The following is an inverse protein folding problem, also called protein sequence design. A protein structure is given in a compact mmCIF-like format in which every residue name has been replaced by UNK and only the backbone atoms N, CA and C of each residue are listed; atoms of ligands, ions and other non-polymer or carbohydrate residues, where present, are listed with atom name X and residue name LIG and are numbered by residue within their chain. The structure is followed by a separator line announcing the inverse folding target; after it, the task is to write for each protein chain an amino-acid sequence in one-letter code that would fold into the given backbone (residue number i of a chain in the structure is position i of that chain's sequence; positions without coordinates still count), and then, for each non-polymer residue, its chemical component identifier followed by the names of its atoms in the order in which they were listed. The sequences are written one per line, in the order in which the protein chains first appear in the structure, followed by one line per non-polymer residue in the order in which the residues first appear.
data_IF_460182627263
#
_entry.id   IF_460182627263
#
_cell.length_a   1.000
_cell.length_b   1.000
_cell.length_c   1.000
_cell.angle_alpha   90.00
_cell.angle_beta   90.00
_cell.angle_gamma   90.00
#
_symmetry.space_group_name_H-M   'P 1'
#
loop_
_entity.id
_entity.type
_entity.pdbx_description
1 polymer ?
#
# COMPACT_ATOMS: atom_id res chain seq x y z
N UNK A 1 12.89 9.39 -41.67
CA UNK A 1 11.90 9.23 -40.73
C UNK A 1 12.02 10.29 -39.12
N UNK A 2 11.31 10.56 -39.00
CA UNK A 2 11.46 11.89 -38.37
C UNK A 2 10.96 11.42 -37.07
N UNK A 3 12.04 11.25 -35.32
CA UNK A 3 11.35 11.20 -34.13
C UNK A 3 10.04 10.97 -33.54
N UNK A 4 9.10 12.12 -34.12
CA UNK A 4 8.00 12.26 -34.13
C UNK A 4 6.98 11.34 -34.34
N UNK A 5 7.34 10.52 -35.26
CA UNK A 5 7.12 9.09 -35.74
C UNK A 5 6.89 7.84 -34.93
N UNK A 6 8.20 7.73 -34.29
CA UNK A 6 8.49 6.67 -33.53
C UNK A 6 7.64 6.97 -31.58
N UNK A 7 7.72 8.36 -31.29
CA UNK A 7 6.30 8.90 -30.45
C UNK A 7 5.50 8.32 -30.82
N UNK A 8 4.62 8.87 -32.10
CA UNK A 8 3.12 8.34 -32.16
C UNK A 8 2.97 6.68 -32.05
N UNK A 9 4.57 6.00 -32.59
CA UNK A 9 3.74 4.58 -33.08
C UNK A 9 4.37 4.13 -31.11
N UNK A 10 4.87 4.83 -30.06
CA UNK A 10 5.05 4.26 -28.80
C UNK A 10 3.78 4.44 -28.25
N UNK A 11 2.64 5.58 -28.54
CA UNK A 11 1.70 6.06 -28.08
C UNK A 11 0.11 4.84 -28.20
N UNK A 12 0.62 3.99 -28.81
CA UNK A 12 -0.18 3.13 -29.31
C UNK A 12 -0.66 1.49 -29.08
N UNK A 13 -0.35 1.55 -27.70
CA UNK A 13 -0.60 -0.28 -27.36
C UNK A 13 -0.68 -0.21 -25.96
N UNK A 14 -1.50 0.85 -25.31
CA UNK A 14 -2.11 0.70 -23.91
C UNK A 14 -3.53 0.32 -24.44
N UNK A 15 -4.29 -0.68 -25.07
CA UNK A 15 -5.79 -1.27 -24.60
C UNK A 15 -6.23 -0.95 -22.82
N UNK A 16 -6.72 0.07 -23.18
CA UNK A 16 -7.31 0.04 -21.13
C UNK A 16 -8.50 -0.59 -21.88
N UNK A 17 -8.19 -2.04 -20.91
CA UNK A 17 -9.68 -2.58 -20.71
C UNK A 17 -10.91 -1.78 -20.12
N UNK A 18 -11.72 -2.26 -21.00
CA UNK A 18 -13.11 -1.51 -20.53
C UNK A 18 -13.43 -1.90 -19.31
N UNK A 19 -13.91 -0.69 -18.59
CA UNK A 19 -14.66 -0.70 -17.78
C UNK A 19 -15.31 -2.35 -16.95
N UNK A 20 -16.35 -2.93 -17.98
CA UNK A 20 -16.98 -3.81 -17.93
C UNK A 20 -16.00 -5.15 -18.38
N UNK A 21 -14.27 -4.96 -18.90
CA UNK A 21 -13.63 -6.15 -18.67
C UNK A 21 -13.04 -5.97 -17.42
N UNK A 22 -12.99 -4.98 -16.82
CA UNK A 22 -11.78 -4.89 -15.49
C UNK A 22 -12.82 -5.26 -14.55
N UNK A 23 -13.94 -5.01 -14.56
CA UNK A 23 -15.04 -5.70 -13.36
C UNK A 23 -15.35 -7.40 -13.81
N UNK A 24 -14.89 -7.66 -14.87
CA UNK A 24 -15.06 -8.88 -15.50
C UNK A 24 -14.01 -9.78 -14.84
N UNK A 25 -13.16 -9.00 -14.91
CA UNK A 25 -11.56 -9.82 -14.40
C UNK A 25 -11.50 -9.73 -12.76
N UNK A 26 -12.43 -8.97 -12.41
CA UNK A 26 -11.56 -8.55 -10.72
C UNK A 26 -12.00 -9.59 -10.07
N UNK A 27 -10.67 -10.29 -9.38
CA UNK A 27 -10.78 -10.88 -8.46
C UNK A 27 -9.83 -12.56 -9.08
N UNK A 28 -9.56 -12.37 -10.16
CA UNK A 28 -8.96 -13.20 -11.04
C UNK A 28 -7.20 -12.72 -11.51
N UNK A 29 -7.20 -11.61 -10.72
CA UNK A 29 -5.55 -10.43 -11.08
C UNK A 29 -5.51 -9.68 -10.00
N UNK A 30 -4.30 -9.45 -9.43
CA UNK A 30 -3.82 -8.23 -8.73
C UNK A 30 -3.72 -7.24 -10.18
N UNK A 31 -3.75 -7.60 -11.32
CA UNK A 31 -3.76 -6.40 -12.29
C UNK A 31 -5.02 -5.59 -12.38
N UNK A 32 -6.28 -6.24 -12.48
CA UNK A 32 -7.50 -6.13 -12.74
C UNK A 32 -7.91 -4.80 -11.40
N UNK A 33 -7.26 -5.44 -10.15
CA UNK A 33 -7.75 -4.66 -8.96
C UNK A 33 -7.27 -3.11 -8.83
N UNK A 34 -5.24 -3.25 -9.22
CA UNK A 34 -4.95 -2.19 -9.70
C UNK A 34 -5.67 -1.51 -10.99
N UNK A 35 -5.98 -2.03 -11.58
CA UNK A 35 -6.32 -1.06 -13.01
C UNK A 35 -8.17 -0.14 -12.65
N UNK A 36 -8.63 -0.92 -11.52
CA UNK A 36 -9.81 -0.70 -11.13
C UNK A 36 -9.51 0.63 -10.45
N UNK A 37 -8.94 0.86 -9.41
CA UNK A 37 -8.14 1.83 -8.76
C UNK A 37 -7.72 3.19 -9.61
N UNK A 38 -7.27 2.60 -10.57
CA UNK A 38 -6.75 3.85 -11.93
C UNK A 38 -8.22 4.47 -12.47
N UNK A 39 -8.56 3.59 -12.91
CA UNK A 39 -10.30 4.13 -13.39
C UNK A 39 -10.80 4.83 -12.66
N UNK A 40 -11.39 4.30 -10.98
CA UNK A 40 -11.65 5.59 -10.21
C UNK A 40 -11.42 6.60 -10.24
N UNK A 41 -9.82 7.11 -10.98
CA UNK A 41 -8.76 7.80 -10.41
C UNK A 41 -8.56 7.80 -8.99
N UNK A 42 -8.37 7.06 -7.79
CA UNK A 42 -8.17 6.65 -6.54
C UNK A 42 -6.73 7.23 -6.10
N UNK A 43 -6.58 7.58 -4.99
CA UNK A 43 -5.37 8.01 -4.69
C UNK A 43 -4.38 6.96 -4.56
N UNK A 44 -3.13 7.51 -5.84
CA UNK A 44 -1.65 6.51 -6.37
C UNK A 44 -1.50 5.84 -4.43
N UNK A 45 -1.32 6.54 -3.35
CA UNK A 45 -1.17 5.95 -1.85
C UNK A 45 -1.82 4.66 -2.23
N UNK A 46 -3.13 4.55 -2.07
CA UNK A 46 -4.26 3.74 -1.76
C UNK A 46 -3.70 2.21 -3.03
N UNK A 47 -3.03 2.47 -4.04
CA UNK A 47 -2.83 2.27 -5.33
C UNK A 47 -1.72 1.05 -5.13
N UNK A 48 -0.82 1.58 -4.29
CA UNK A 48 0.40 1.37 -3.64
C UNK A 48 0.24 0.68 -2.53
N UNK A 49 -0.42 0.75 -1.37
CA UNK A 49 -0.90 0.25 -0.33
C UNK A 49 -1.53 -1.27 -0.87
N UNK A 50 -2.60 -1.56 -1.83
CA UNK A 50 -3.34 -2.57 -2.68
C UNK A 50 -2.34 -3.50 -3.44
N UNK A 51 -1.05 -3.23 -3.78
CA UNK A 51 -0.56 -3.81 -4.34
C UNK A 51 0.70 -4.79 -3.34
N UNK A 52 0.87 -3.72 -2.66
CA UNK A 52 2.19 -4.03 -1.37
C UNK A 52 1.55 -5.23 -0.44
N UNK A 53 -0.24 -4.98 -0.05
CA UNK A 53 -0.89 -6.28 0.00
C UNK A 53 -1.27 -7.44 -0.40
N UNK A 54 -1.45 -7.27 -1.89
CA UNK A 54 -1.54 -8.32 -2.19
C UNK A 54 -0.35 -8.86 -3.29
N UNK A 55 1.14 -9.32 -2.67
CA UNK A 55 2.20 -10.19 -3.17
C UNK A 55 2.44 -11.38 -3.78
N UNK A 56 0.96 -12.68 -2.98
CA UNK A 56 0.74 -13.77 -3.46
C UNK A 56 -0.70 -14.05 -4.11
N UNK A 57 -0.88 -15.02 -4.85
CA UNK A 57 -1.85 -15.98 -4.92
C UNK A 57 -2.91 -15.93 -3.87
N UNK A 58 -2.34 -16.63 -2.89
CA UNK A 58 -3.44 -16.25 -1.44
C UNK A 58 -3.60 -15.19 -0.84
N UNK A 59 -2.84 -14.17 -1.22
CA UNK A 59 -3.42 -13.10 -0.83
C UNK A 59 -4.05 -12.10 -1.61
N UNK A 60 -4.22 -12.51 -3.52
CA UNK A 60 -5.49 -12.29 -3.96
C UNK A 60 -6.35 -12.85 -3.22
N UNK A 61 -6.54 -14.06 -3.13
CA UNK A 61 -8.06 -14.45 -2.82
C UNK A 61 -8.18 -14.26 -1.41
N UNK A 62 -7.59 -13.71 -0.73
CA UNK A 62 -7.65 -13.50 0.99
C UNK A 62 -8.70 -11.82 0.66
N UNK A 63 -8.01 -11.01 -0.58
CA UNK A 63 -8.30 -10.24 -0.31
C UNK A 63 -10.09 -10.34 -1.41
N UNK A 64 -10.09 -11.18 -1.85
CA UNK A 64 -11.39 -11.35 -2.57
C UNK A 64 -12.74 -11.43 -1.62
N UNK A 65 -12.10 -12.47 -0.56
CA UNK A 65 -12.84 -12.88 0.21
C UNK A 65 -13.33 -11.84 1.58
N UNK A 66 -12.73 -10.62 1.41
CA UNK A 66 -12.58 -9.53 2.17
C UNK A 66 -13.47 -8.51 1.64
N UNK A 67 -13.04 -8.18 0.13
CA UNK A 67 -14.27 -6.99 -0.01
C UNK A 67 -15.62 -7.31 -0.26
N UNK A 68 -16.00 -6.01 -0.01
CA UNK A 68 -17.75 -6.45 0.46
C UNK A 68 -18.99 -6.00 -0.79
N UNK A 69 -18.27 -6.21 -1.81
CA UNK A 69 -18.97 -6.12 -3.02
C UNK A 69 -18.82 -4.61 -3.68
N UNK A 70 -19.15 -3.63 -2.79
CA UNK A 70 -19.19 -2.21 -3.30
C UNK A 70 -18.12 -1.24 -3.63
N UNK A 71 -17.76 -0.56 -4.02
CA UNK A 71 -16.48 0.26 -4.88
C UNK A 71 -16.94 1.68 -4.10
N UNK A 72 -17.71 1.68 -3.70
CA UNK A 72 -17.86 3.03 -2.67
C UNK A 72 -16.89 2.83 -1.18
N UNK A 73 -17.05 1.77 -1.10
CA UNK A 73 -16.57 1.00 0.21
C UNK A 73 -14.90 0.71 -0.12
N UNK A 74 -14.16 1.09 -1.29
CA UNK A 74 -12.59 0.23 -1.71
C UNK A 74 -11.83 1.13 -0.97
N UNK A 75 -11.80 2.13 -0.66
CA UNK A 75 -10.68 2.46 0.37
C UNK A 75 -10.64 1.98 1.74
N UNK A 76 -11.97 2.07 2.06
CA UNK A 76 -12.39 1.33 3.64
C UNK A 76 -11.85 -0.03 3.75
N UNK A 77 -11.98 -0.96 2.44
CA UNK A 77 -12.11 -2.33 2.08
C UNK A 77 -10.38 -2.61 2.44
N UNK A 78 -9.51 -1.72 1.62
CA UNK A 78 -8.19 -1.69 1.57
C UNK A 78 -7.46 -1.17 3.06
N UNK A 79 -8.32 -0.33 3.53
CA UNK A 79 -7.41 0.34 5.00
C UNK A 79 -7.72 -1.13 6.24
N UNK A 80 -8.56 -1.68 6.06
CA UNK A 80 -9.92 -2.71 7.05
C UNK A 80 -8.81 -4.19 6.79
N UNK A 81 -8.58 -4.24 5.98
CA UNK A 81 -7.59 -5.06 4.90
C UNK A 81 -6.43 -5.25 5.56
N UNK A 82 -6.24 -4.07 5.25
CA UNK A 82 -4.32 -3.89 6.20
C UNK A 82 -4.41 -4.10 7.37
N UNK A 83 -5.27 -3.49 8.12
CA UNK A 83 -5.66 -3.67 9.71
C UNK A 83 -5.61 -4.90 9.86
N UNK A 84 -5.97 -5.99 9.27
CA UNK A 84 -5.90 -7.09 9.61
C UNK A 84 -4.79 -8.25 9.27
N UNK A 85 -4.20 -7.71 7.75
CA UNK A 85 -2.91 -8.28 7.91
C UNK A 85 -1.77 -7.81 8.81
N UNK A 86 -2.11 -6.80 9.28
CA UNK A 86 -1.22 -6.05 10.26
C UNK A 86 -1.63 -7.06 11.93
N UNK A 87 -2.73 -7.64 11.79
CA UNK A 87 -2.85 -8.23 13.06
C UNK A 87 -2.32 -9.31 13.39
N UNK A 88 -2.27 -10.38 11.70
CA UNK A 88 -1.36 -11.11 11.65
C UNK A 88 -0.04 -11.19 12.10
N UNK A 89 0.62 -10.36 11.20
CA UNK A 89 1.87 -9.98 11.09
C UNK A 89 2.24 -9.92 12.72
N UNK A 90 2.06 -9.22 13.32
CA UNK A 90 2.01 -8.79 15.08
C UNK A 90 2.17 -10.22 15.62
N UNK A 91 1.63 -10.82 15.32
CA UNK A 91 1.65 -12.10 15.86
C UNK A 91 2.60 -12.79 15.97
N UNK A 92 3.76 -13.09 14.98
CA UNK A 92 5.03 -13.29 14.49
C UNK A 92 6.12 -12.20 14.78
N UNK A 93 6.00 -10.89 14.65
CA UNK A 93 7.02 -9.96 14.75
C UNK A 93 7.36 -9.72 16.09
N UNK A 94 8.04 -9.94 16.53
CA UNK A 94 8.78 -9.56 17.87
C UNK A 94 9.61 -8.21 18.05
N UNK A 95 9.61 -7.23 19.30
CA UNK A 95 10.32 -6.44 19.75
C UNK A 95 12.05 -6.21 18.96
N UNK A 96 12.17 -7.92 19.32
CA UNK A 96 13.50 -7.88 19.54
C UNK A 96 14.37 -8.09 17.91
N UNK A 97 13.71 -8.40 17.12
CA UNK A 97 13.52 -8.76 15.87
C UNK A 97 12.86 -7.56 14.84
N UNK A 98 12.17 -6.81 15.57
CA UNK A 98 11.94 -5.48 15.29
C UNK A 98 13.15 -4.58 15.25
N UNK A 99 13.60 -4.72 16.49
CA UNK A 99 15.48 -3.79 16.43
C UNK A 99 16.30 -3.86 15.83
N UNK A 100 16.21 -5.35 15.21
CA UNK A 100 17.36 -6.08 14.73
C UNK A 100 17.01 -5.55 13.17
N UNK A 101 16.01 -5.51 12.58
CA UNK A 101 15.92 -4.78 11.30
C UNK A 101 15.49 -3.99 10.96
N UNK A 102 15.84 -3.13 11.99
CA UNK A 102 15.50 -1.52 12.00
C UNK A 102 16.97 -0.75 12.25
N UNK A 103 18.09 -1.43 12.68
CA UNK A 103 19.35 -1.49 12.58
C UNK A 103 19.62 -1.69 11.20
N UNK A 104 19.25 -2.40 10.46
CA UNK A 104 19.90 -3.36 8.86
C UNK A 104 19.45 -2.35 7.81
N UNK A 105 18.08 -1.66 8.06
CA UNK A 105 17.53 -1.53 7.17
C UNK A 105 16.38 -1.00 7.90
N UNK A 106 15.49 0.15 8.43
CA UNK A 106 14.88 1.30 8.89
C UNK A 106 13.54 0.96 7.74
N UNK A 107 13.32 1.20 6.80
CA UNK A 107 12.68 1.54 6.06
C UNK A 107 11.99 0.19 5.86
N UNK A 108 12.64 -1.16 5.77
CA UNK A 108 12.38 -2.19 5.37
C UNK A 108 11.62 -2.87 6.67
N UNK A 109 12.20 -2.60 7.72
CA UNK A 109 11.45 -2.81 9.34
C UNK A 109 10.35 -2.19 9.43
N UNK A 110 10.28 -0.63 8.58
CA UNK A 110 8.42 -0.16 8.80
C UNK A 110 7.92 -0.73 8.19
N UNK A 111 8.25 -0.87 7.02
CA UNK A 111 7.04 -1.97 5.82
C UNK A 111 6.40 -3.46 6.33
N UNK A 112 7.59 -3.94 7.49
CA UNK A 112 7.07 -5.03 7.79
C UNK A 112 5.83 -4.93 9.11
N UNK A 113 6.57 -3.78 9.88
CA UNK A 113 5.92 -3.57 10.77
C UNK A 113 4.63 -2.77 10.48
N UNK A 114 4.56 -1.76 9.63
CA UNK A 114 3.01 -1.07 9.08
C UNK A 114 2.07 -2.28 7.95
N UNK A 115 2.94 -2.60 7.16
CA UNK A 115 2.34 -3.99 6.22
C UNK A 115 1.70 -3.12 5.22
N UNK A 116 2.66 -2.22 4.61
CA UNK A 116 2.58 -1.42 3.48
C UNK A 116 3.87 -0.70 3.24
N UNK A 117 3.81 0.03 1.65
CA UNK A 117 4.90 0.77 1.16
C UNK A 117 5.45 1.71 2.42
N UNK A 118 6.99 1.89 2.37
CA UNK A 118 7.17 3.44 3.91
C UNK A 118 8.16 3.82 2.74
N UNK A 119 7.94 5.31 2.15
CA UNK A 119 8.38 6.36 1.80
C UNK A 119 9.94 6.73 2.73
N UNK A 120 11.20 7.32 1.89
CA UNK A 120 12.07 7.24 2.60
C UNK A 120 12.27 9.03 3.30
N UNK A 121 11.55 9.82 3.14
CA UNK A 121 11.20 11.00 3.86
C UNK A 121 10.04 10.76 5.29
N UNK A 122 9.38 9.69 5.10
CA UNK A 122 8.36 9.04 6.50
C UNK A 122 9.49 8.93 7.48
N UNK A 123 10.87 7.54 7.20
CA UNK A 123 12.21 7.64 7.75
C UNK A 123 12.83 8.56 8.35
N UNK A 124 13.31 9.44 7.77
CA UNK A 124 13.63 10.32 7.70
C UNK A 124 12.82 11.63 9.03
N UNK A 125 11.66 11.98 8.75
CA UNK A 125 11.07 12.26 9.46
C UNK A 125 10.71 11.01 10.92
N UNK A 126 10.38 10.23 10.89
CA UNK A 126 10.69 8.93 12.26
C UNK A 126 12.20 9.51 13.12
N UNK A 127 13.35 9.45 12.05
CA UNK A 127 14.55 9.60 12.99
C UNK A 127 14.44 10.81 13.60
N UNK A 128 14.12 12.08 13.03
CA UNK A 128 14.17 13.56 13.24
C UNK A 128 12.66 13.94 14.59
N UNK A 129 11.88 12.89 14.35
CA UNK A 129 11.35 12.81 15.88
C UNK A 129 11.82 12.59 16.93
N UNK A 130 12.88 11.69 17.32
CA UNK A 130 13.62 11.56 18.47
C UNK A 130 13.25 10.48 18.96
N UNK A 131 12.13 9.52 18.12
CA UNK A 131 11.21 8.54 18.72
C UNK A 131 12.63 7.40 18.48
N UNK A 132 13.09 6.66 19.03
CA UNK A 132 13.61 5.02 18.71
C UNK A 132 12.64 4.38 18.38
N UNK A 133 13.18 3.22 18.14
CA UNK A 133 12.97 1.81 17.26
C UNK A 133 11.63 1.13 18.67
N UNK A 134 12.22 1.32 19.45
CA UNK A 134 11.06 0.12 20.27
C UNK A 134 9.63 1.12 20.91
N UNK A 135 9.88 2.63 20.79
CA UNK A 135 8.95 3.83 20.76
C UNK A 135 8.15 3.30 19.75
N UNK A 136 8.56 3.55 18.51
CA UNK A 136 7.79 3.62 17.02
C UNK A 136 7.04 2.02 17.45
N UNK A 137 7.60 0.87 17.83
CA UNK A 137 7.34 -0.78 17.60
C UNK A 137 5.68 -0.58 18.77
N UNK A 138 5.69 -0.36 20.16
CA UNK A 138 5.17 0.02 20.83
C UNK A 138 3.90 0.38 20.65
N UNK A 139 3.76 1.88 20.17
CA UNK A 139 3.02 3.04 19.67
C UNK A 139 2.17 2.14 18.35
N UNK A 140 2.84 1.40 17.62
CA UNK A 140 2.55 0.81 16.44
C UNK A 140 1.31 -0.57 17.05
N UNK A 141 1.89 -1.77 18.11
CA UNK A 141 0.96 -2.18 18.79
C UNK A 141 -0.07 -1.46 19.60
N UNK A 142 -0.22 -0.82 20.23
CA UNK A 142 -1.11 0.02 20.80
C UNK A 142 -1.98 0.38 20.00
N UNK A 143 -1.71 0.42 18.44
CA UNK A 143 -2.92 1.44 17.54
C UNK A 143 -2.49 3.12 17.71
N UNK A 144 -1.70 3.43 18.37
CA UNK A 144 -1.33 5.18 18.50
C UNK A 144 -0.69 5.29 17.21
N UNK A 145 0.10 4.68 16.56
CA UNK A 145 0.61 5.38 15.12
C UNK A 145 -0.09 4.91 13.95
N UNK A 146 -1.06 4.60 13.97
CA UNK A 146 -1.92 4.58 12.58
C UNK A 146 -1.84 5.44 11.59
N UNK A 147 -1.41 6.67 11.37
CA UNK A 147 -1.38 8.41 10.85
C UNK A 147 0.17 8.63 10.24
N UNK A 148 1.36 7.11 10.53
CA UNK A 148 2.21 7.61 9.49
C UNK A 148 2.07 7.79 8.07
N UNK A 149 0.87 6.98 7.26
CA UNK A 149 0.95 7.38 5.94
C UNK A 149 0.02 8.19 5.83
N UNK A 150 -1.29 8.63 7.08
CA UNK A 150 -2.19 8.95 6.22
C UNK A 150 -2.26 10.78 6.19
N UNK A 151 -1.55 10.95 8.01
CA UNK A 151 -1.53 12.09 8.63
C UNK A 151 -0.54 13.15 7.48
N UNK A 152 0.78 12.58 7.57
CA UNK A 152 1.76 13.12 7.20
C UNK A 152 1.83 14.01 5.82
N UNK A 153 0.94 13.17 4.82
CA UNK A 153 0.46 13.47 3.52
C UNK A 153 -0.46 14.42 3.33
N UNK A 154 -1.40 14.65 4.24
CA UNK A 154 -2.31 15.77 4.29
C UNK A 154 -2.11 16.68 4.89
N UNK A 155 -0.82 16.85 5.84
CA UNK A 155 0.37 17.91 6.26
C UNK A 155 0.41 18.67 4.75
N UNK A 156 1.36 17.93 4.21
CA UNK A 156 1.93 18.27 3.24
C UNK A 156 1.24 18.73 1.95
N UNK A 157 -0.07 18.15 1.70
CA UNK A 157 -1.49 18.72 0.83
C UNK A 157 -1.83 20.18 0.76
N UNK A 158 -1.87 20.31 2.46
CA UNK A 158 -2.81 21.75 2.81
C UNK A 158 -1.28 22.95 3.43
N UNK A 159 -0.15 22.66 3.56
CA UNK A 159 0.93 23.52 2.92
C UNK A 159 1.51 24.02 1.76
#
# INVERSE_FOLDING_TARGET
MTVAKLLKEQTNNTDYDTYESILSNLGTSKHAWIQLLQYNDINYIWKETLNFLLQTDDDLQEWNNYWSGNIDNLIANISDYRQYKIKQSHANLTLAEFKRLYLEDARLALERLFVEPIYDHIVDKLNDSGMDSAHIYHRRIQGTIERVHGCWLYEEAIS
#
